data_IF_578067056266
#
_entry.id   IF_578067056266
#
_cell.length_a   1.000
_cell.length_b   1.000
_cell.length_c   1.000
_cell.angle_alpha   90.00
_cell.angle_beta   90.00
_cell.angle_gamma   90.00
#
_symmetry.space_group_name_H-M   'P 1'
#
loop_
_entity.id
_entity.type
_entity.pdbx_description
1 polymer ?
#
# COMPACT_ATOMS: atom_id res chain seq x y z
N UNK A 1 -11.91 9.68 9.20
CA UNK A 1 -13.17 11.27 8.62
C UNK A 1 -14.07 11.47 9.36
N UNK A 2 -15.35 10.90 9.65
CA UNK A 2 -16.03 11.06 10.72
C UNK A 2 -15.16 11.83 12.08
N UNK A 3 -14.12 10.72 12.67
CA UNK A 3 -13.93 10.92 13.82
C UNK A 3 -12.96 12.21 13.53
N UNK A 4 -11.52 12.29 12.43
CA UNK A 4 -11.34 13.47 12.99
C UNK A 4 -11.85 14.96 12.65
N UNK A 5 -13.49 14.65 12.00
CA UNK A 5 -13.74 15.65 11.62
C UNK A 5 -14.50 16.30 13.08
N UNK A 6 -14.80 15.44 14.04
CA UNK A 6 -15.08 15.68 15.10
C UNK A 6 -13.92 16.59 16.15
N UNK A 7 -13.09 16.28 15.92
CA UNK A 7 -11.91 16.83 16.10
C UNK A 7 -11.31 17.91 15.57
N UNK A 8 -12.25 18.55 14.85
CA UNK A 8 -11.96 19.76 14.16
C UNK A 8 -11.35 20.02 12.98
N UNK A 9 -10.66 18.95 12.11
CA UNK A 9 -9.88 18.43 10.82
C UNK A 9 -10.62 18.23 9.77
N UNK A 10 -10.71 19.26 8.97
CA UNK A 10 -11.64 19.17 7.67
C UNK A 10 -11.47 17.58 6.70
N UNK A 11 -11.88 16.83 6.52
CA UNK A 11 -11.53 15.63 5.62
C UNK A 11 -12.13 15.82 4.28
N UNK A 12 -11.23 15.84 3.14
CA UNK A 12 -11.74 15.07 1.68
C UNK A 12 -11.03 13.70 1.42
N UNK A 13 -12.42 13.14 1.19
CA UNK A 13 -12.04 11.71 0.58
C UNK A 13 -13.12 12.04 -0.90
N UNK A 14 -12.21 11.14 -2.07
CA UNK A 14 -12.73 10.90 -3.29
C UNK A 14 -13.10 9.56 -3.13
N UNK A 15 -13.94 9.14 -4.49
CA UNK A 15 -14.46 7.47 -5.11
C UNK A 15 -13.31 8.05 -6.25
N UNK A 16 -12.61 6.39 -6.22
CA UNK A 16 -11.66 6.32 -7.57
C UNK A 16 -12.48 6.45 -8.70
N UNK A 17 -12.09 6.94 -9.90
CA UNK A 17 -12.05 6.62 -11.21
C UNK A 17 -13.22 5.59 -11.41
N UNK A 18 -14.27 6.12 -11.81
CA UNK A 18 -15.44 4.89 -12.22
C UNK A 18 -16.25 4.21 -10.98
N UNK A 19 -15.97 4.82 -9.53
CA UNK A 19 -16.20 4.42 -8.73
C UNK A 19 -17.52 5.29 -8.05
N UNK A 20 -18.67 4.94 -7.44
CA UNK A 20 -19.82 5.54 -6.93
C UNK A 20 -19.75 6.67 -7.88
N UNK A 21 -19.68 8.22 -7.18
CA UNK A 21 -20.14 9.27 -8.01
C UNK A 21 -18.83 9.36 -8.68
N UNK A 22 -17.75 9.02 -8.82
CA UNK A 22 -16.88 9.36 -9.60
C UNK A 22 -16.88 8.90 -10.94
N UNK A 23 -16.37 9.86 -12.45
CA UNK A 23 -16.40 9.47 -13.83
C UNK A 23 -15.26 8.77 -13.67
N UNK A 24 -14.85 8.01 -15.16
CA UNK A 24 -13.34 7.82 -15.48
C UNK A 24 -13.12 5.99 -15.86
N UNK A 25 -12.84 5.56 -15.31
CA UNK A 25 -12.14 3.96 -15.81
C UNK A 25 -11.14 3.62 -15.03
N UNK A 26 -11.46 3.13 -13.56
CA UNK A 26 -10.81 2.15 -13.06
C UNK A 26 -9.48 1.57 -13.61
N UNK A 27 -9.72 0.31 -14.08
CA UNK A 27 -9.52 -0.77 -14.88
C UNK A 27 -7.84 -0.27 -15.66
N UNK A 28 -8.16 1.28 -16.37
CA UNK A 28 -7.04 1.49 -17.11
C UNK A 28 -6.51 2.55 -15.98
N UNK A 29 -6.41 3.19 -15.12
CA UNK A 29 -5.81 3.95 -14.01
C UNK A 29 -4.69 2.97 -13.40
N UNK A 30 -3.63 3.95 -13.09
CA UNK A 30 -2.37 3.29 -11.95
C UNK A 30 -2.44 4.34 -11.05
N UNK A 31 -1.89 3.83 -10.26
CA UNK A 31 -0.77 4.42 -8.95
C UNK A 31 -0.68 5.61 -9.28
N UNK A 32 -0.80 6.23 -10.50
CA UNK A 32 0.39 7.60 -10.65
C UNK A 32 -1.33 8.44 -10.93
N UNK A 33 -2.16 7.63 -11.48
CA UNK A 33 -3.25 8.59 -12.19
C UNK A 33 -4.23 8.86 -10.17
N UNK A 34 -4.00 8.13 -9.45
CA UNK A 34 -4.57 7.75 -8.48
C UNK A 34 -3.88 9.35 -7.18
N UNK A 35 -1.95 9.35 -7.84
CA UNK A 35 -1.29 10.64 -7.14
C UNK A 35 -1.84 11.77 -7.82
N UNK A 36 -1.79 11.85 -9.26
CA UNK A 36 -2.54 13.17 -9.57
C UNK A 36 -4.03 13.47 -9.20
N UNK A 37 -5.20 12.47 -9.22
CA UNK A 37 -6.18 12.86 -8.37
C UNK A 37 -6.14 13.89 -6.39
N UNK A 38 -5.40 12.98 -6.23
CA UNK A 38 -4.75 13.83 -4.86
C UNK A 38 -4.53 14.93 -5.10
N UNK A 39 -3.50 14.98 -5.87
CA UNK A 39 -2.82 16.71 -6.37
C UNK A 39 -3.93 17.49 -6.64
N UNK A 40 -4.74 16.67 -6.99
CA UNK A 40 -6.02 17.83 -7.69
C UNK A 40 -7.02 18.69 -6.36
N UNK A 41 -7.51 16.97 -5.67
CA UNK A 41 -7.69 17.26 -4.29
C UNK A 41 -7.35 18.40 -3.21
N UNK A 42 -5.74 18.36 -3.14
CA UNK A 42 -4.96 19.26 -2.48
C UNK A 42 -5.29 20.76 -3.21
N UNK A 43 -5.16 20.97 -4.25
CA UNK A 43 -5.36 21.81 -4.97
C UNK A 43 -7.02 22.53 -5.20
N UNK A 44 -8.01 21.70 -5.20
CA UNK A 44 -9.49 21.81 -4.38
C UNK A 44 -9.52 22.51 -2.74
N UNK A 45 -8.98 21.88 -2.18
CA UNK A 45 -9.01 21.84 -0.68
C UNK A 45 -8.13 23.57 -0.33
N UNK A 46 -6.93 23.76 -1.43
CA UNK A 46 -6.22 25.32 -0.99
C UNK A 46 -7.11 26.42 -1.47
N UNK A 47 -8.10 26.09 -2.66
CA UNK A 47 -8.58 27.27 -3.06
C UNK A 47 -10.03 27.41 -2.31
N UNK A 48 -10.43 26.65 -1.26
CA UNK A 48 -11.83 27.12 -0.15
C UNK A 48 -11.48 28.28 0.70
N UNK A 49 -12.00 28.77 0.87
CA UNK A 49 -11.99 29.46 2.17
C UNK A 49 -12.26 29.36 3.54
N UNK A 50 -12.61 27.96 3.64
CA UNK A 50 -12.79 27.22 5.15
C UNK A 50 -11.56 26.67 5.44
N UNK A 51 -11.05 26.50 4.51
CA UNK A 51 -9.53 25.53 4.66
C UNK A 51 -8.53 26.30 5.31
N UNK A 52 -7.72 26.09 6.47
CA UNK A 52 -6.44 26.20 6.91
C UNK A 52 -4.99 26.04 5.72
N UNK A 53 -5.23 26.43 4.70
CA UNK A 53 -4.06 26.26 3.57
C UNK A 53 -2.85 25.66 3.82
N UNK A 54 -2.14 26.51 5.40
CA UNK A 54 -1.15 26.11 5.65
C UNK A 54 -0.81 24.60 6.68
N UNK A 55 -2.08 24.14 6.80
CA UNK A 55 -2.39 22.91 7.42
C UNK A 55 -2.61 21.55 6.76
N UNK A 56 -2.77 21.32 5.62
CA UNK A 56 -2.82 20.69 4.46
C UNK A 56 -2.00 19.61 3.95
N UNK A 57 -2.63 18.36 4.61
CA UNK A 57 -2.04 16.82 4.33
C UNK A 57 -2.18 15.70 4.02
N UNK A 58 -1.64 15.25 3.57
CA UNK A 58 -1.91 13.32 3.26
C UNK A 58 -1.77 12.35 3.83
N UNK A 59 -3.09 11.70 3.89
CA UNK A 59 -3.32 10.06 4.83
C UNK A 59 -3.67 9.33 4.06
N UNK A 60 -2.87 8.36 3.10
CA UNK A 60 -2.33 7.02 2.76
C UNK A 60 -2.47 5.61 3.76
N UNK A 61 -3.44 5.05 3.12
CA UNK A 61 -3.38 3.48 3.39
C UNK A 61 -3.00 2.63 2.36
N UNK A 62 -1.83 1.61 2.94
CA UNK A 62 -1.74 0.62 1.94
C UNK A 62 -1.13 1.32 0.99
N UNK A 63 -1.55 1.09 -0.78
CA UNK A 63 -1.26 1.33 -1.76
C UNK A 63 -1.12 3.05 -1.81
N UNK A 64 -2.43 3.51 -0.80
CA UNK A 64 -2.63 4.69 -0.90
C UNK A 64 -1.46 5.46 0.31
N UNK A 65 -0.65 5.31 0.55
CA UNK A 65 0.85 5.56 1.23
C UNK A 65 1.37 5.72 -0.17
N UNK A 66 1.39 4.99 -0.97
CA UNK A 66 2.14 5.48 -2.30
C UNK A 66 1.29 6.34 -3.05
N UNK A 67 0.61 6.18 -3.68
CA UNK A 67 -0.54 7.94 -3.63
C UNK A 67 0.07 8.74 -2.72
N UNK A 68 -0.03 8.86 -1.41
CA UNK A 68 0.07 9.82 -0.81
C UNK A 68 2.00 10.71 -1.16
N UNK A 69 2.82 9.54 -1.16
CA UNK A 69 3.76 9.74 -1.46
C UNK A 69 4.40 10.84 -2.49
N UNK A 70 3.99 10.13 -3.73
CA UNK A 70 3.99 10.78 -5.34
C UNK A 70 3.65 12.07 -4.64
N UNK A 71 1.87 12.37 -4.46
CA UNK A 71 1.61 13.36 -4.51
C UNK A 71 2.13 14.79 -3.48
N UNK A 72 2.85 14.16 -2.62
CA UNK A 72 3.76 14.92 -1.54
C UNK A 72 4.89 15.16 -2.60
N UNK A 73 5.42 14.77 -3.02
CA UNK A 73 6.77 14.92 -4.11
C UNK A 73 6.31 16.08 -5.37
N UNK A 74 5.34 16.30 -6.06
CA UNK A 74 4.53 17.07 -6.39
C UNK A 74 3.90 18.52 -5.81
N UNK A 75 4.30 18.49 -4.64
CA UNK A 75 3.51 19.47 -3.67
C UNK A 75 4.14 19.82 -2.41
N UNK A 76 5.65 19.58 -2.58
CA UNK A 76 6.00 20.08 -1.32
C UNK A 76 5.86 21.06 -0.79
N UNK A 77 5.59 22.14 -1.29
CA UNK A 77 5.65 23.98 -0.97
C UNK A 77 3.64 23.75 -0.35
N UNK A 78 2.95 22.85 -0.86
CA UNK A 78 1.46 22.78 -0.58
C UNK A 78 0.78 21.68 0.30
N UNK A 79 1.86 21.26 0.67
CA UNK A 79 1.53 20.03 1.64
C UNK A 79 2.14 20.09 2.76
N UNK A 80 1.79 20.18 4.44
CA UNK A 80 2.41 20.28 5.74
C UNK A 80 2.72 19.08 6.13
N UNK A 81 2.43 17.92 5.55
CA UNK A 81 2.60 16.46 6.27
C UNK A 81 2.22 15.36 5.43
N UNK A 82 2.59 14.26 6.16
CA UNK A 82 1.96 12.91 5.29
C UNK A 82 2.03 11.69 6.20
N UNK A 83 0.73 11.43 6.19
CA UNK A 83 0.31 10.23 7.32
C UNK A 83 0.35 8.81 6.70
N UNK A 84 0.89 7.76 6.52
CA UNK A 84 0.96 6.30 6.24
C UNK A 84 0.55 5.29 6.96
N UNK A 85 -0.69 5.23 6.72
CA UNK A 85 -1.12 3.56 7.37
C UNK A 85 -0.46 2.29 6.63
N UNK A 86 -0.08 1.40 7.13
CA UNK A 86 0.55 0.56 6.86
C UNK A 86 1.35 0.56 5.61
N UNK A 87 2.21 1.77 5.64
CA UNK A 87 2.91 2.06 4.13
C UNK A 87 3.98 1.20 3.73
N UNK A 88 3.80 0.86 2.41
CA UNK A 88 4.85 0.32 1.30
C UNK A 88 6.47 1.38 1.54
N UNK A 89 6.93 0.54 1.84
CA UNK A 89 8.80 0.80 1.57
C UNK A 89 10.04 0.09 1.00
N UNK A 90 9.37 -0.97 0.76
CA UNK A 90 10.07 -1.84 -0.29
C UNK A 90 9.54 -2.25 -1.10
N UNK A 91 10.25 -2.53 -2.70
CA UNK A 91 9.88 -2.77 -3.56
C UNK A 91 8.77 -3.65 -3.74
N UNK A 92 7.80 -3.51 -4.68
CA UNK A 92 6.12 -4.32 -4.70
C UNK A 92 6.33 -6.15 -4.96
N UNK A 93 7.41 -6.33 -5.83
CA UNK A 93 7.72 -7.82 -5.75
C UNK A 93 8.16 -8.41 -4.50
N UNK A 94 9.31 -7.88 -3.65
CA UNK A 94 9.43 -7.89 -3.02
C UNK A 94 8.31 -8.19 -1.48
N UNK A 95 7.64 -7.10 -1.48
CA UNK A 95 6.35 -6.91 -0.43
C UNK A 95 5.63 -8.04 -0.55
N UNK A 96 5.01 -8.36 -1.96
CA UNK A 96 4.07 -9.58 -2.37
C UNK A 96 4.44 -10.85 -2.18
N UNK A 97 5.55 -11.03 -2.48
CA UNK A 97 6.17 -12.58 -2.01
C UNK A 97 6.12 -12.57 -0.26
N UNK A 98 6.20 -11.88 0.31
CA UNK A 98 6.47 -11.99 1.92
C UNK A 98 4.83 -11.67 2.13
N UNK A 99 4.31 -10.86 2.02
CA UNK A 99 2.90 -11.10 1.89
C UNK A 99 2.28 -12.14 1.88
N UNK A 100 2.33 -13.25 0.49
CA UNK A 100 1.80 -14.27 0.49
C UNK A 100 2.51 -15.19 1.38
N UNK A 101 3.78 -15.11 1.16
CA UNK A 101 4.08 -16.35 2.37
C UNK A 101 3.65 -16.05 4.09
N UNK A 102 3.35 -14.61 4.53
CA UNK A 102 2.72 -14.48 5.60
C UNK A 102 1.34 -15.22 5.71
N UNK A 103 0.60 -14.92 5.02
CA UNK A 103 -0.63 -15.11 4.46
C UNK A 103 -1.09 -16.51 4.12
N UNK A 104 0.04 -17.96 3.48
CA UNK A 104 -0.69 -18.89 3.20
C UNK A 104 -0.13 -19.55 4.60
N UNK A 105 1.04 -19.26 5.65
CA UNK A 105 1.61 -19.96 6.36
C UNK A 105 0.10 -19.90 7.33
N UNK A 106 -0.37 -18.40 7.66
CA UNK A 106 -1.69 -18.65 8.87
C UNK A 106 -2.90 -19.06 8.11
N UNK A 107 -2.68 -19.64 6.77
CA UNK A 107 -3.49 -20.57 6.53
C UNK A 107 -2.99 -22.03 6.40
N UNK A 108 -2.44 -22.26 7.39
CA UNK A 108 -1.52 -23.70 7.07
C UNK A 108 -1.14 -24.66 6.18
N UNK A 109 -0.19 -23.89 5.49
CA UNK A 109 -0.13 -23.94 3.69
C UNK A 109 1.57 -24.36 4.30
N UNK A 110 1.88 -25.56 3.86
CA UNK A 110 3.24 -26.13 3.50
C UNK A 110 4.31 -25.59 3.73
N UNK A 111 5.39 -25.56 4.09
CA UNK A 111 6.23 -24.71 3.73
C UNK A 111 6.76 -24.97 2.18
N UNK A 112 6.43 -26.49 1.39
CA UNK A 112 6.69 -26.68 0.23
C UNK A 112 6.02 -26.02 -0.78
N UNK A 113 4.53 -25.80 -0.14
CA UNK A 113 3.31 -24.75 -0.93
C UNK A 113 4.15 -23.17 -0.81
N UNK A 114 4.37 -22.95 0.02
CA UNK A 114 4.42 -21.38 0.11
C UNK A 114 6.17 -21.16 -0.84
N UNK A 115 7.40 -22.02 -0.35
CA UNK A 115 8.25 -21.88 -1.68
C UNK A 115 7.98 -21.60 -2.63
N UNK A 116 7.12 -22.97 -3.35
CA UNK A 116 6.51 -23.35 -4.80
C UNK A 116 5.86 -21.76 -5.33
N UNK A 117 5.11 -21.03 -4.29
CA UNK A 117 4.06 -20.01 -4.51
C UNK A 117 5.24 -18.88 -5.10
N UNK A 118 6.30 -18.72 -3.88
CA UNK A 118 7.14 -17.83 -4.01
C UNK A 118 8.14 -17.76 -5.31
N UNK A 119 7.93 -18.85 -5.46
CA UNK A 119 9.16 -19.13 -6.82
C UNK A 119 8.30 -18.76 -8.36
N UNK A 120 7.02 -19.26 -7.69
CA UNK A 120 5.75 -18.81 -9.35
C UNK A 120 6.17 -17.23 -9.41
N UNK A 121 5.63 -16.44 -8.05
CA UNK A 121 5.32 -15.05 -8.12
C UNK A 121 6.49 -14.33 -8.80
N UNK A 122 7.84 -14.82 -8.37
CA UNK A 122 9.33 -14.44 -8.67
C UNK A 122 9.28 -14.04 -10.32
N UNK A 123 8.70 -15.88 -11.41
CA UNK A 123 8.58 -15.57 -12.31
C UNK A 123 7.41 -14.62 -12.57
N UNK A 124 6.43 -14.26 -12.12
CA UNK A 124 5.57 -13.67 -12.65
C UNK A 124 5.96 -12.16 -13.06
N UNK A 125 6.23 -12.04 -11.93
CA UNK A 125 7.20 -10.51 -11.93
C UNK A 125 8.18 -10.06 -12.86
N UNK A 126 9.27 -11.23 -12.69
CA UNK A 126 10.39 -10.94 -13.87
C UNK A 126 9.39 -10.82 -15.25
N UNK A 127 8.76 -12.00 -15.43
CA UNK A 127 8.23 -11.48 -16.81
C UNK A 127 7.34 -10.36 -17.44
N UNK A 128 6.34 -10.01 -16.32
CA UNK A 128 6.05 -8.58 -16.23
C UNK A 128 6.44 -7.68 -16.53
N UNK A 129 7.81 -7.20 -15.81
CA UNK A 129 9.02 -6.36 -15.84
C UNK A 129 9.84 -6.09 -17.40
N UNK A 130 10.02 -7.61 -17.75
CA UNK A 130 10.41 -7.69 -19.07
C UNK A 130 9.75 -7.45 -20.52
N UNK A 131 8.42 -8.42 -20.74
CA UNK A 131 7.47 -8.22 -21.79
C UNK A 131 6.45 -7.43 -21.30
N UNK A 132 6.04 -6.57 -22.26
CA UNK A 132 5.20 -5.51 -22.52
C UNK A 132 3.76 -5.98 -23.06
N UNK A 133 3.88 -6.93 -24.05
CA UNK A 133 2.82 -7.83 -24.52
C UNK A 133 2.42 -8.22 -23.43
N UNK A 134 0.86 -8.38 -23.08
CA UNK A 134 0.04 -9.26 -22.07
C UNK A 134 -0.43 -10.25 -22.08
N UNK A 135 -0.50 -10.63 -23.77
CA UNK A 135 -0.46 -11.85 -24.44
C UNK A 135 0.75 -12.57 -24.23
N UNK A 136 1.97 -12.19 -25.03
CA UNK A 136 3.45 -12.76 -24.85
C UNK A 136 3.84 -13.05 -23.35
N UNK A 137 3.66 -12.01 -22.26
CA UNK A 137 4.14 -12.11 -21.08
C UNK A 137 2.95 -13.23 -20.37
N UNK A 138 1.33 -13.66 -20.68
CA UNK A 138 0.85 -14.55 -20.10
C UNK A 138 1.45 -15.87 -20.65
N UNK A 139 1.74 -16.37 -22.26
CA UNK A 139 2.35 -17.30 -22.41
C UNK A 139 3.46 -17.75 -21.68
N UNK A 140 4.40 -16.65 -22.10
CA UNK A 140 6.20 -16.85 -20.85
C UNK A 140 5.79 -17.36 -19.85
N UNK A 141 4.81 -16.75 -18.66
CA UNK A 141 4.80 -17.07 -17.49
C UNK A 141 4.21 -18.13 -17.51
N UNK A 142 3.17 -18.79 -18.21
CA UNK A 142 2.73 -20.32 -18.32
C UNK A 142 4.02 -21.54 -18.69
N UNK A 143 4.85 -21.39 -19.44
CA UNK A 143 5.87 -21.51 -20.19
C UNK A 143 6.56 -21.84 -18.92
N UNK A 144 7.32 -21.15 -18.28
CA UNK A 144 8.04 -20.83 -17.18
C UNK A 144 7.55 -21.44 -15.84
N UNK A 145 6.83 -21.38 -15.48
CA UNK A 145 5.81 -22.02 -14.69
C UNK A 145 5.55 -23.40 -14.76
N UNK A 146 5.34 -23.94 -16.03
CA UNK A 146 4.86 -25.55 -16.64
C UNK A 146 5.85 -26.37 -15.42
N UNK A 147 7.23 -25.88 -15.76
CA UNK A 147 8.29 -27.27 -15.13
C UNK A 147 8.36 -27.16 -13.28
N UNK A 148 7.86 -25.96 -13.24
CA UNK A 148 7.98 -26.02 -11.56
C UNK A 148 6.78 -26.83 -11.09
N UNK A 149 5.61 -26.51 -11.84
CA UNK A 149 4.74 -27.74 -11.08
C UNK A 149 4.62 -28.81 -11.28
N UNK A 150 5.01 -29.42 -12.24
CA UNK A 150 5.82 -30.79 -12.77
C UNK A 150 6.22 -31.43 -11.65
N UNK A 151 7.56 -31.02 -10.98
CA UNK A 151 8.17 -31.31 -9.32
C UNK A 151 7.07 -31.51 -8.64
N UNK A 152 6.01 -30.65 -8.63
CA UNK A 152 5.19 -30.98 -7.11
C UNK A 152 4.79 -31.75 -7.20
N UNK A 153 4.13 -32.44 -6.08
CA UNK A 153 2.96 -33.92 -5.51
C UNK A 153 1.66 -32.71 -6.16
N UNK A 154 0.73 -34.10 -6.41
CA UNK A 154 -0.73 -33.49 -7.12
C UNK A 154 -1.26 -32.87 -6.04
N UNK A 155 -1.11 -32.58 -4.73
CA UNK A 155 -1.87 -31.89 -4.00
C UNK A 155 -1.40 -30.11 -4.04
N UNK A 156 -0.17 -30.13 -3.84
CA UNK A 156 0.95 -29.00 -3.96
C UNK A 156 0.34 -28.46 -5.40
N UNK A 157 0.46 -29.14 -6.43
CA UNK A 157 0.32 -28.51 -7.70
C UNK A 157 -1.03 -27.96 -8.48
N UNK A 158 -1.90 -29.07 -7.87
CA UNK A 158 -3.43 -28.21 -7.33
C UNK A 158 -3.62 -27.42 -7.09
N UNK A 159 -3.03 -26.99 -5.77
CA UNK A 159 -2.96 -25.40 -4.79
C UNK A 159 -2.29 -24.41 -5.88
N UNK A 160 -1.29 -24.27 -5.95
CA UNK A 160 -0.63 -23.85 -6.92
C UNK A 160 -0.84 -23.07 -8.21
N UNK A 161 -0.93 -24.30 -8.71
CA UNK A 161 -1.46 -23.86 -10.12
C UNK A 161 -3.06 -22.91 -10.33
N UNK A 162 -4.18 -23.47 -9.31
CA UNK A 162 -5.58 -22.85 -9.18
C UNK A 162 -4.79 -21.33 -8.95
N UNK A 163 -3.84 -20.93 -8.56
CA UNK A 163 -3.05 -19.11 -8.25
C UNK A 163 -2.85 -18.56 -9.43
N UNK A 164 -2.06 -19.48 -10.48
CA UNK A 164 -1.55 -19.13 -11.44
C UNK A 164 -2.29 -18.00 -12.64
N UNK A 165 -3.36 -18.72 -12.84
CA UNK A 165 -4.22 -18.02 -14.31
C UNK A 165 -4.72 -16.64 -14.03
N UNK A 166 -5.61 -16.54 -12.65
CA UNK A 166 -6.36 -15.17 -11.87
C UNK A 166 -4.99 -14.50 -11.85
N UNK A 167 -3.96 -14.56 -11.56
CA UNK A 167 -2.44 -13.94 -10.98
C UNK A 167 -2.11 -12.91 -12.99
N UNK A 168 -1.95 -13.80 -13.79
CA UNK A 168 -1.27 -13.43 -15.16
C UNK A 168 -1.84 -12.41 -15.65
N UNK A 169 -3.74 -12.34 -15.18
CA UNK A 169 -4.37 -10.85 -15.81
C UNK A 169 -4.02 -9.79 -14.59
N UNK A 170 -4.25 -9.68 -13.16
CA UNK A 170 -3.85 -9.02 -12.46
C UNK A 170 -2.09 -8.38 -12.58
N UNK A 171 -0.90 -9.67 -12.92
CA UNK A 171 0.28 -8.64 -13.14
C UNK A 171 0.57 -8.22 -14.44
N UNK A 172 -0.30 -8.68 -15.63
CA UNK A 172 0.01 -7.94 -16.71
C UNK A 172 -0.78 -6.55 -17.01
N UNK A 173 -1.48 -6.11 -15.61
CA UNK A 173 -2.26 -4.89 -15.63
C UNK A 173 -1.29 -3.65 -15.99
N UNK A 174 -1.94 -2.38 -16.62
CA UNK A 174 -1.34 -1.24 -16.53
C UNK A 174 -0.69 -0.87 -15.05
N UNK A 175 -1.62 -0.93 -14.30
CA UNK A 175 -1.60 -0.35 -12.94
C UNK A 175 -0.36 -1.33 -11.83
N UNK A 176 -0.09 -2.73 -12.78
CA UNK A 176 0.32 -3.81 -11.39
C UNK A 176 2.05 -3.23 -12.00
N UNK A 177 1.87 -3.55 -13.33
CA UNK A 177 2.99 -2.85 -14.01
C UNK A 177 3.95 -1.42 -13.67
N UNK A 178 3.03 -0.59 -13.49
CA UNK A 178 3.46 0.76 -12.61
C UNK A 178 3.71 0.81 -11.48
N UNK A 179 3.44 -0.25 -10.21
CA UNK A 179 3.34 -0.47 -9.26
C UNK A 179 4.69 -1.36 -8.74
N UNK A 180 5.25 -2.31 -9.71
CA UNK A 180 6.39 -3.24 -10.51
C UNK A 180 7.25 -2.19 -10.62
N UNK A 181 7.01 -0.60 -11.02
CA UNK A 181 8.12 -0.07 -11.41
C UNK A 181 8.75 1.08 -10.68
N UNK A 182 7.95 1.35 -9.57
CA UNK A 182 7.65 2.10 -8.16
C UNK A 182 8.97 2.04 -7.85
N UNK A 183 10.08 2.44 -7.49
CA UNK A 183 10.91 2.66 -6.70
C UNK A 183 10.56 3.49 -5.06
N UNK A 184 10.18 3.05 -4.26
CA UNK A 184 10.05 3.27 -2.89
C UNK A 184 11.01 4.19 -2.30
N UNK A 185 12.82 3.84 -2.47
CA UNK A 185 13.65 4.63 -1.93
C UNK A 185 13.56 5.92 -2.51
N UNK A 186 13.70 5.60 -3.95
CA UNK A 186 13.45 7.11 -4.30
C UNK A 186 12.48 8.02 -4.51
N UNK A 187 11.48 7.27 -4.50
CA UNK A 187 10.47 8.53 -3.94
C UNK A 187 10.38 8.90 -2.49
N UNK A 188 10.16 8.36 -1.80
CA UNK A 188 10.58 8.79 -0.10
C UNK A 188 11.71 9.23 0.49
N UNK A 189 12.55 8.94 -0.63
CA UNK A 189 13.75 9.81 -0.54
C UNK A 189 13.69 10.82 -1.11
N UNK A 190 12.49 11.54 -1.95
CA UNK A 190 12.48 13.17 -2.17
C UNK A 190 11.52 13.53 -1.43
N UNK A 191 10.79 12.67 -0.28
CA UNK A 191 9.91 14.00 0.60
C UNK A 191 10.60 14.97 1.14
N UNK A 192 10.18 15.72 1.75
CA UNK A 192 10.46 16.50 2.65
C UNK A 192 9.85 17.31 3.48
N UNK A 193 8.48 16.98 4.03
CA UNK A 193 7.80 17.43 4.95
C UNK A 193 7.62 16.21 6.22
N UNK A 194 6.85 16.53 7.19
CA UNK A 194 7.10 15.73 7.94
C UNK A 194 5.83 14.10 7.63
N UNK A 195 6.67 13.34 8.34
CA UNK A 195 5.99 12.13 8.06
C UNK A 195 5.78 10.77 9.45
N UNK A 196 4.39 10.81 9.35
CA UNK A 196 3.87 9.81 10.39
C UNK A 196 3.88 8.22 9.45
N UNK A 197 4.30 7.00 10.52
CA UNK A 197 4.32 5.82 9.61
C UNK A 197 3.80 4.84 10.86
N UNK A 198 2.21 4.51 10.47
CA UNK A 198 1.62 3.68 11.63
C UNK A 198 1.75 2.52 10.86
N UNK A 199 1.71 1.86 11.74
CA UNK A 199 1.52 0.04 11.52
C UNK A 199 0.93 -0.67 12.62
N UNK A 200 0.61 -1.72 12.34
CA UNK A 200 0.08 -3.10 13.18
C UNK A 200 1.00 -4.26 13.25
N UNK A 201 1.22 -4.56 14.50
CA UNK A 201 2.11 -5.88 14.41
C UNK A 201 1.53 -6.79 13.85
N UNK A 202 0.09 -7.35 13.77
CA UNK A 202 0.10 -8.11 13.08
C UNK A 202 -0.46 -7.85 11.44
N UNK A 203 0.14 -6.63 11.11
CA UNK A 203 -0.16 -6.95 9.72
C UNK A 203 0.54 -7.88 8.78
N UNK A 204 -0.31 -8.65 8.27
CA UNK A 204 0.59 -9.56 7.01
C UNK A 204 0.74 -9.22 5.70
N UNK A 205 0.07 -8.02 5.45
CA UNK A 205 -0.26 -7.28 3.87
C UNK A 205 1.33 -6.50 3.58
N UNK A 206 1.66 -5.50 4.44
CA UNK A 206 2.42 -4.27 4.50
C UNK A 206 3.28 -4.88 6.06
N UNK A 207 3.93 -6.01 6.39
CA UNK A 207 4.51 -6.31 7.41
C UNK A 207 5.73 -5.31 7.85
N UNK A 208 5.03 -4.67 9.60
CA UNK A 208 6.00 -3.55 9.69
C UNK A 208 7.28 -3.75 10.30
N UNK A 209 8.34 -5.27 10.29
CA UNK A 209 9.16 -5.98 9.83
C UNK A 209 10.04 -5.25 8.82
N UNK A 210 9.20 -5.46 7.75
CA UNK A 210 9.94 -5.16 6.56
C UNK A 210 9.90 -3.81 5.71
N UNK A 211 8.60 -2.69 6.21
CA UNK A 211 8.35 -1.66 5.60
C UNK A 211 8.83 -0.78 6.69
N UNK A 212 8.57 -0.88 8.09
CA UNK A 212 8.64 0.42 8.55
C UNK A 212 10.06 0.93 8.64
N UNK A 213 10.96 0.56 8.93
CA UNK A 213 12.45 0.96 8.76
C UNK A 213 13.04 1.49 7.57
N UNK A 214 12.11 0.43 6.45
CA UNK A 214 12.73 0.84 5.03
C UNK A 214 11.91 2.33 4.64
N UNK A 215 10.94 2.88 5.34
CA UNK A 215 10.39 4.04 4.83
C UNK A 215 11.39 5.21 5.52
N UNK A 216 11.54 4.30 7.20
CA UNK A 216 12.32 5.36 7.66
C UNK A 216 13.83 5.83 7.24
N UNK A 217 14.29 5.06 7.00
CA UNK A 217 15.88 4.73 6.50
C UNK A 217 15.87 5.56 5.18
N UNK A 218 14.62 5.48 4.05
CA UNK A 218 14.65 6.04 2.78
C UNK A 218 14.49 7.43 3.14
N UNK A 219 13.72 8.00 4.00
CA UNK A 219 13.31 9.51 4.27
C UNK A 219 14.58 9.82 4.88
N UNK A 220 15.54 9.53 5.45
CA UNK A 220 16.61 9.97 6.42
C UNK A 220 17.83 10.04 5.71
N UNK A 221 17.88 8.83 4.44
CA UNK A 221 18.54 9.10 2.95
C UNK A 221 18.73 10.06 1.70
N UNK A 222 16.96 10.77 2.27
CA UNK A 222 16.80 11.99 1.84
C UNK A 222 17.09 13.53 2.48
N UNK A 223 17.52 12.96 3.75
CA UNK A 223 18.01 14.09 4.19
C UNK A 223 16.39 14.46 5.58
N UNK A 224 15.14 13.79 5.31
CA UNK A 224 14.29 14.10 6.31
C UNK A 224 14.25 13.33 7.22
N UNK A 225 14.59 14.13 8.47
CA UNK A 225 14.55 13.65 10.08
C UNK A 225 13.35 13.76 10.54
N UNK A 226 12.56 14.55 10.05
CA UNK A 226 10.92 14.64 10.54
C UNK A 226 10.22 13.29 11.00
N UNK A 227 10.27 12.41 10.92
CA UNK A 227 9.66 10.97 10.33
C UNK A 227 9.62 10.72 11.71
N UNK A 228 8.06 10.55 12.86
CA UNK A 228 7.84 9.41 13.43
C UNK A 228 7.05 8.22 12.93
N UNK A 229 7.41 6.88 13.85
CA UNK A 229 7.03 6.08 13.82
C UNK A 229 6.22 5.14 14.44
N UNK A 230 5.39 4.20 14.42
CA UNK A 230 4.42 3.74 15.79
C UNK A 230 4.49 2.30 14.77
N UNK A 231 4.71 0.81 15.69
CA UNK A 231 4.24 -0.33 15.71
C UNK A 231 3.23 -0.69 16.66
N UNK A 232 1.85 -0.42 16.19
CA UNK A 232 0.80 -0.91 17.47
C UNK A 232 0.37 -2.35 17.79
N UNK A 233 0.69 -3.09 18.94
CA UNK A 233 0.83 -3.91 19.30
C UNK A 233 -0.62 -4.63 19.53
N UNK A 234 -0.18 -6.16 18.21
CA UNK A 234 -1.88 -7.02 18.34
C UNK A 234 -3.21 -6.43 17.01
N UNK A 235 -2.34 -5.33 16.55
CA UNK A 235 -3.66 -4.89 15.48
C UNK A 235 -3.00 -5.09 14.06
N UNK A 236 -3.90 -5.44 13.30
CA UNK A 236 -3.57 -6.08 11.94
C UNK A 236 -3.60 -5.24 10.62
N UNK A 237 -3.53 -5.40 9.26
CA UNK A 237 -3.82 -4.33 8.19
C UNK A 237 -4.75 -2.97 7.94
N UNK A 238 -5.80 -3.52 8.27
CA UNK A 238 -6.33 -2.59 8.92
C UNK A 238 -7.02 -1.50 10.65
N UNK A 239 -5.90 -1.98 10.50
CA UNK A 239 -5.47 -1.33 12.08
C UNK A 239 -6.38 -1.85 13.12
N UNK A 240 -7.46 -2.96 12.98
CA UNK A 240 -8.20 -3.63 13.95
C UNK A 240 -7.31 -4.60 15.01
N UNK A 241 -7.91 -5.01 16.44
CA UNK A 241 -7.42 -6.36 17.23
C UNK A 241 -7.84 -7.38 16.69
N UNK A 242 -7.12 -7.78 16.39
CA UNK A 242 -6.70 -9.37 15.57
C UNK A 242 -6.18 -10.37 16.22
N UNK A 243 -6.50 -11.69 15.88
CA UNK A 243 -5.79 -12.43 16.57
C UNK A 243 -4.40 -13.43 15.95
N UNK A 244 -4.96 -13.36 14.74
CA UNK A 244 -4.10 -13.69 13.28
C UNK A 244 -3.46 -13.09 12.69
N UNK A 245 -4.26 -12.11 11.97
CA UNK A 245 -3.75 -10.86 11.35
C UNK A 245 -4.10 -11.36 9.98
N UNK A 246 -5.17 -12.43 9.41
CA UNK A 246 -5.78 -13.09 8.28
C UNK A 246 -6.37 -12.46 8.40
N UNK A 247 -6.67 -11.92 6.81
CA UNK A 247 -8.19 -11.27 5.91
C UNK A 247 -9.14 -12.00 6.47
N UNK A 248 -9.38 -13.23 6.64
CA UNK A 248 -10.57 -14.07 7.06
C UNK A 248 -11.45 -12.96 8.15
N UNK A 249 -10.40 -12.46 9.39
CA UNK A 249 -11.07 -11.77 10.31
C UNK A 249 -11.58 -10.61 10.27
N UNK A 250 -11.56 -10.04 8.75
CA UNK A 250 -12.23 -8.42 8.86
C UNK A 250 -13.17 -8.19 8.91
N UNK A 251 -14.15 -9.11 8.42
CA UNK A 251 -15.43 -9.00 8.46
C UNK A 251 -16.19 -9.50 9.74
N UNK A 252 -15.14 -10.00 10.45
CA UNK A 252 -15.58 -11.07 11.87
C UNK A 252 -15.45 -9.85 13.18
N UNK A 253 -14.78 -9.00 12.68
CA UNK A 253 -14.14 -8.07 14.02
C UNK A 253 -15.56 -6.66 13.61
N UNK A 254 -15.95 -6.59 14.82
CA UNK A 254 -16.82 -5.13 14.86
C UNK A 254 -16.29 -3.42 14.80
N UNK A 255 -14.68 -3.95 15.22
CA UNK A 255 -13.59 -2.90 15.30
C UNK A 255 -13.58 -2.29 13.33
N UNK A 256 -14.00 -0.85 13.74
CA UNK A 256 -13.68 -0.87 12.50
C UNK A 256 -11.87 -0.27 12.19
N UNK A 257 -11.47 0.49 13.07
CA UNK A 257 -10.07 1.09 13.36
C UNK A 257 -10.17 1.42 14.99
N UNK A 258 -8.92 0.78 15.61
CA UNK A 258 -8.84 0.95 16.97
C UNK A 258 -8.56 2.03 17.24
N UNK A 259 -9.57 2.57 18.21
CA UNK A 259 -9.72 4.33 18.80
C UNK A 259 -7.94 4.82 19.15
N UNK A 260 -6.91 4.06 19.62
CA UNK A 260 -5.45 4.26 20.31
C UNK A 260 -4.79 4.76 18.85
N UNK A 261 -5.07 4.56 17.89
CA UNK A 261 -4.95 4.79 16.26
C UNK A 261 -5.09 6.32 15.30
N UNK A 262 -6.53 6.48 15.56
CA UNK A 262 -7.28 7.16 15.87
C UNK A 262 -6.79 8.68 16.56
N UNK A 263 -6.78 8.58 17.90
CA UNK A 263 -6.29 9.12 18.90
C UNK A 263 -4.68 9.39 18.18
N UNK A 264 -4.23 8.71 17.70
CA UNK A 264 -2.51 9.19 17.75
C UNK A 264 -2.43 9.77 16.40
N UNK A 265 -3.40 9.67 15.18
CA UNK A 265 -3.67 10.77 13.99
C UNK A 265 -3.69 12.10 14.21
N UNK A 266 -4.79 12.02 15.20
CA UNK A 266 -5.79 13.32 15.51
C UNK A 266 -4.43 14.05 16.11
N UNK A 267 -3.79 13.06 17.55
CA UNK A 267 -3.05 13.98 18.09
C UNK A 267 -1.98 14.55 17.58
N UNK A 268 -1.27 14.24 16.60
CA UNK A 268 -0.22 14.53 15.45
C UNK A 268 -0.63 15.30 14.75
N UNK A 269 -1.47 15.20 13.87
CA UNK A 269 -1.62 16.50 13.02
C UNK A 269 -1.52 17.99 14.09
N UNK A 270 -2.78 17.65 15.04
CA UNK A 270 -3.11 19.04 16.24
C UNK A 270 -1.60 19.40 16.26
N UNK A 271 -0.98 19.08 16.96
CA UNK A 271 0.36 18.91 17.39
C UNK A 271 1.36 19.97 16.33
N UNK A 272 1.50 19.90 14.83
CA UNK A 272 1.86 20.43 13.89
C UNK A 272 1.69 22.27 13.71
N UNK A 273 2.36 22.78 14.31
CA UNK A 273 2.23 24.53 14.16
C UNK A 273 2.16 24.21 12.56
N UNK A 274 0.89 25.35 12.53
CA UNK A 274 0.69 25.32 11.13
C UNK A 274 0.25 27.07 11.21
N UNK A 275 1.75 27.88 10.31
CA UNK A 275 1.16 29.50 10.39
C UNK A 275 -0.11 29.98 9.97
N UNK A 276 -1.16 30.84 10.46
CA UNK A 276 -1.94 31.34 9.92
C UNK A 276 -1.90 31.92 8.95
#
# INVERSE_FOLDING_TARGET
>A
ADYLWRQGIAVLRTDDRGVAGSTGNFGAATTGDFARDAVSAVKYLRARPDVMVACIGLVGHSEGSVVATLAANELQEDVAFVVMLAGIGVPIDELLIEQARLLMGVQGASAAQVEANSRVQRIMFQVARSESDSAAAAREIRARCEPLLADLGESDRSVIAAAISPSIESVTSPWFRYLLSYDPGAALGSVRVPVLVLAGERDLQVPPNQNVRAIELALQAGGNHAVETTVFPGLNHQFQTATTGSISEYGMIKETMAPIVLDKIADWIGSKECAE
#
